data_IF_652983771177
#
_entry.id   IF_652983771177
#
_cell.length_a   1.000
_cell.length_b   1.000
_cell.length_c   1.000
_cell.angle_alpha   90.00
_cell.angle_beta   90.00
_cell.angle_gamma   90.00
#
_symmetry.space_group_name_H-M   'P 1'
#
loop_
_entity.id
_entity.type
_entity.pdbx_description
1 polymer ?
#
# COMPACT_ATOMS: atom_id res chain seq x y z
N UNK A 1 -11.04 9.61 10.28
CA UNK A 1 -10.67 9.33 11.44
C UNK A 1 -9.86 9.89 12.26
N UNK A 2 -8.32 9.39 12.26
CA UNK A 2 -7.49 9.84 12.90
C UNK A 2 -6.86 11.24 12.49
N UNK A 3 -7.66 12.25 11.78
CA UNK A 3 -7.40 14.24 11.71
C UNK A 3 -6.54 13.76 10.62
N UNK A 4 -6.57 13.10 9.65
CA UNK A 4 -5.21 12.98 8.22
C UNK A 4 -7.19 13.27 7.24
N UNK A 5 -6.50 14.77 6.65
CA UNK A 5 -7.46 15.00 4.91
C UNK A 5 -7.11 14.36 4.18
N UNK A 6 -6.22 13.65 3.66
CA UNK A 6 -5.83 12.78 2.30
C UNK A 6 -5.01 11.91 2.53
N UNK A 7 -5.09 10.91 2.05
CA UNK A 7 -3.49 9.73 2.17
C UNK A 7 -2.84 9.66 0.78
N UNK A 8 -1.63 9.26 0.97
CA UNK A 8 -0.36 9.07 0.17
C UNK A 8 -0.26 7.51 0.22
N UNK A 9 -0.47 6.38 -1.19
CA UNK A 9 -0.66 5.39 -1.14
C UNK A 9 0.65 4.89 -2.06
N UNK A 10 1.98 4.17 -1.73
CA UNK A 10 2.84 3.82 -2.78
C UNK A 10 2.49 2.05 -3.32
N UNK A 11 2.43 0.93 -2.47
CA UNK A 11 2.51 -0.14 -2.85
C UNK A 11 0.96 -0.82 -3.05
N UNK A 12 -0.12 -0.12 -2.65
CA UNK A 12 -1.55 -0.06 -2.86
C UNK A 12 -1.79 -0.20 -4.46
N UNK A 13 -0.45 0.87 -5.40
CA UNK A 13 -0.96 1.36 -6.17
C UNK A 13 0.08 1.19 -7.43
N UNK A 14 1.05 0.82 -6.57
CA UNK A 14 2.39 -0.17 -7.81
C UNK A 14 2.19 -1.18 -8.27
N UNK A 15 1.01 -2.42 -8.52
CA UNK A 15 0.90 -3.17 -9.13
C UNK A 15 -0.33 -2.69 -10.41
N UNK A 16 -0.58 -1.61 -9.93
CA UNK A 16 -2.03 -1.20 -10.90
C UNK A 16 -0.84 -0.86 -13.01
N UNK A 17 -1.79 -1.15 -13.78
CA UNK A 17 -1.56 -0.81 -15.33
C UNK A 17 -0.44 0.65 -15.53
N UNK A 18 -1.13 1.51 -15.05
CA UNK A 18 -0.38 2.64 -15.13
C UNK A 18 0.67 3.26 -14.54
N UNK A 19 1.07 2.44 -13.54
CA UNK A 19 2.30 2.28 -12.52
C UNK A 19 3.86 2.27 -13.97
N UNK A 20 4.47 2.77 -13.61
CA UNK A 20 5.51 2.95 -14.72
C UNK A 20 6.41 2.33 -14.92
N UNK A 21 6.21 1.00 -13.90
CA UNK A 21 7.01 -0.51 -13.75
C UNK A 21 6.32 -1.68 -15.11
N UNK A 22 7.29 -2.11 -15.83
CA UNK A 22 7.23 -3.59 -16.39
C UNK A 22 5.99 -4.22 -15.73
N UNK A 23 5.43 -5.04 -16.62
CA UNK A 23 4.39 -6.68 -16.04
C UNK A 23 5.64 -7.25 -16.33
N UNK A 24 6.24 -8.12 -14.93
CA UNK A 24 6.67 -8.93 -15.19
C UNK A 24 6.41 -10.23 -15.04
N UNK A 25 6.10 -11.50 -15.39
CA UNK A 25 5.69 -13.04 -14.91
C UNK A 25 6.28 -13.49 -14.32
N UNK A 26 5.97 -14.02 -13.29
CA UNK A 26 6.59 -15.03 -12.20
C UNK A 26 5.33 -16.10 -11.72
N UNK A 27 6.41 -17.28 -11.94
CA UNK A 27 5.42 -18.30 -11.17
C UNK A 27 3.80 -18.69 -12.58
N UNK A 28 3.81 -17.65 -13.69
CA UNK A 28 2.40 -18.31 -14.17
C UNK A 28 1.81 -16.90 -13.69
N UNK A 29 2.13 -15.95 -13.11
CA UNK A 29 1.44 -14.91 -12.18
C UNK A 29 2.03 -13.49 -12.54
N UNK A 30 0.96 -12.61 -12.80
CA UNK A 30 1.11 -11.13 -13.60
C UNK A 30 1.92 -10.41 -12.41
N UNK A 31 3.21 -9.80 -12.02
CA UNK A 31 3.71 -8.27 -10.97
C UNK A 31 4.09 -7.26 -11.30
N UNK A 32 4.38 -6.32 -11.01
CA UNK A 32 5.43 -4.86 -11.30
C UNK A 32 6.34 -5.00 -10.29
N UNK A 33 7.12 -4.82 -10.58
CA UNK A 33 8.42 -3.65 -9.76
C UNK A 33 7.90 -2.86 -8.95
N UNK A 34 8.18 -3.04 -7.81
CA UNK A 34 8.29 -1.83 -6.60
C UNK A 34 9.50 -1.46 -5.92
N UNK A 35 9.77 -0.30 -5.77
CA UNK A 35 11.13 -0.26 -5.05
C UNK A 35 10.95 0.65 -4.11
N UNK A 36 11.22 0.78 -2.77
CA UNK A 36 11.61 2.06 -1.85
C UNK A 36 12.69 3.34 -2.36
N UNK A 37 12.18 3.91 -1.49
CA UNK A 37 13.39 5.34 -3.16
C UNK A 37 14.55 4.97 -2.35
N UNK A 38 14.59 4.17 -0.89
CA UNK A 38 15.79 4.33 -0.02
C UNK A 38 16.71 3.22 -0.78
N UNK A 39 16.41 2.19 -1.85
CA UNK A 39 16.76 1.13 -2.17
C UNK A 39 18.10 2.20 -3.27
N UNK A 40 19.23 0.55 -2.97
CA UNK A 40 20.66 0.62 -3.76
C UNK A 40 19.50 1.28 -5.24
N UNK A 41 18.87 0.32 -5.92
CA UNK A 41 18.37 0.36 -7.01
C UNK A 41 17.64 2.20 -7.70
N UNK A 42 17.31 2.54 -6.10
CA UNK A 42 16.83 4.25 -6.54
C UNK A 42 17.92 4.64 -6.28
N UNK A 43 18.32 4.66 -5.47
CA UNK A 43 19.63 5.68 -5.24
C UNK A 43 20.42 5.91 -6.02
N UNK A 44 21.03 4.86 -6.65
CA UNK A 44 21.59 4.64 -7.97
C UNK A 44 21.39 5.76 -9.19
N UNK A 45 20.02 5.93 -9.17
CA UNK A 45 19.33 6.44 -9.97
C UNK A 45 19.00 8.17 -9.68
N UNK A 46 19.57 8.60 -8.56
CA UNK A 46 19.37 9.77 -7.82
C UNK A 46 18.51 10.11 -6.82
N UNK A 47 18.15 9.39 -5.81
CA UNK A 47 17.35 9.58 -5.12
C UNK A 47 18.29 9.43 -3.67
N UNK A 48 19.46 9.46 -4.04
CA UNK A 48 20.58 10.00 -2.38
C UNK A 48 20.60 11.07 -1.64
N UNK A 49 20.21 12.51 -2.58
CA UNK A 49 19.71 13.35 -1.93
C UNK A 49 18.62 13.59 -0.47
N UNK A 50 17.84 12.52 -0.51
CA UNK A 50 16.70 12.00 0.07
C UNK A 50 17.00 11.49 1.26
N UNK A 51 18.58 11.01 1.31
CA UNK A 51 18.70 10.18 2.59
C UNK A 51 20.18 10.85 2.80
N UNK A 52 20.66 11.85 2.42
CA UNK A 52 21.64 12.48 2.88
C UNK A 52 22.96 11.93 2.92
N UNK A 53 22.82 11.01 1.66
CA UNK A 53 24.06 10.07 1.13
C UNK A 53 24.34 10.84 -0.44
N UNK A 54 24.36 12.02 -0.71
CA UNK A 54 24.73 12.74 -1.93
C UNK A 54 26.25 13.05 -2.09
N UNK A 55 26.74 13.01 -1.12
CA UNK A 55 28.23 12.65 -1.22
C UNK A 55 28.93 11.95 -1.62
N UNK A 56 27.97 10.27 -1.16
CA UNK A 56 29.16 9.37 -1.26
C UNK A 56 28.60 8.70 -3.03
N UNK A 57 29.78 8.91 -3.21
CA UNK A 57 30.11 8.39 -4.86
C UNK A 57 29.90 6.72 -4.87
N UNK A 58 30.43 6.09 -4.10
CA UNK A 58 30.70 4.42 -4.12
C UNK A 58 29.26 3.92 -3.71
N UNK A 59 28.83 3.17 -4.59
CA UNK A 59 27.61 2.57 -4.52
C UNK A 59 27.40 1.45 -3.09
N UNK A 60 28.58 0.75 -2.99
CA UNK A 60 29.42 -0.27 -1.90
C UNK A 60 29.28 0.32 -0.37
N UNK A 61 29.19 1.43 -0.42
CA UNK A 61 29.07 2.66 1.10
C UNK A 61 27.63 3.21 1.04
N UNK A 62 27.12 3.12 0.08
CA UNK A 62 25.29 3.67 0.11
C UNK A 62 24.59 2.36 1.14
N UNK A 63 24.29 3.08 2.31
CA UNK A 63 23.33 2.54 3.08
C UNK A 63 21.83 2.47 2.82
N UNK A 64 21.22 1.17 2.25
CA UNK A 64 19.67 1.50 1.83
C UNK A 64 19.04 1.27 3.06
N UNK A 65 18.06 2.69 3.33
CA UNK A 65 16.81 1.90 4.04
C UNK A 65 15.63 1.81 3.47
N UNK A 66 15.83 1.32 2.48
CA UNK A 66 14.28 0.25 1.88
C UNK A 66 15.35 -0.70 0.29
N UNK A 67 14.32 -1.32 0.44
CA UNK A 67 14.16 -2.36 -0.47
C UNK A 67 13.79 -2.48 -1.84
N UNK A 68 13.89 -3.16 -2.90
CA UNK A 68 13.78 -3.55 -4.02
C UNK A 68 12.78 -5.18 -4.04
N UNK A 69 11.54 -4.83 -4.39
CA UNK A 69 10.63 -6.15 -4.04
C UNK A 69 9.16 -6.34 -5.35
N UNK A 70 8.16 -7.08 -5.47
CA UNK A 70 7.56 -6.90 -6.44
C UNK A 70 6.28 -7.08 -5.82
N UNK A 71 5.26 -6.62 -6.45
CA UNK A 71 3.80 -6.54 -6.45
C UNK A 71 3.10 -7.03 -7.58
N UNK A 72 1.96 -7.58 -6.52
CA UNK A 72 1.05 -8.33 -7.79
C UNK A 72 0.07 -7.25 -8.93
N UNK A 73 0.06 -8.07 -9.79
CA UNK A 73 -0.72 -7.29 -10.92
C UNK A 73 -2.29 -7.11 -10.33
N UNK A 74 -2.54 -5.62 -10.34
CA UNK A 74 -4.39 -5.13 -9.42
C UNK A 74 -5.16 -4.54 -10.56
N UNK A 75 -4.96 -5.02 -11.98
CA UNK A 75 -5.27 -4.23 -12.90
C UNK A 75 -5.45 -3.02 -13.09
N UNK A 76 -6.57 -2.03 -13.49
CA UNK A 76 -6.61 -0.70 -13.79
C UNK A 76 -6.66 0.24 -12.36
N UNK A 77 -6.12 1.55 -12.12
CA UNK A 77 -5.84 2.14 -10.94
C UNK A 77 -7.64 2.54 -10.63
N UNK A 78 -8.21 2.82 -11.81
CA UNK A 78 -9.93 3.32 -11.62
C UNK A 78 -10.31 1.88 -10.62
N UNK A 79 -9.81 0.79 -11.01
CA UNK A 79 -10.65 -0.66 -10.34
C UNK A 79 -10.07 -0.66 -8.77
N UNK A 80 -8.84 -0.47 -8.74
CA UNK A 80 -8.54 -0.05 -6.96
C UNK A 80 -8.86 0.98 -6.49
N UNK A 81 -8.97 2.22 -7.05
CA UNK A 81 -10.04 3.91 -6.22
C UNK A 81 -11.21 3.29 -5.99
N UNK A 82 -11.75 2.47 -6.44
CA UNK A 82 -13.39 2.58 -6.92
C UNK A 82 -13.32 1.51 -5.43
N UNK A 83 -12.66 0.21 -4.79
CA UNK A 83 -12.78 -0.70 -4.18
C UNK A 83 -12.51 0.28 -2.75
N UNK A 84 -11.62 1.70 -2.85
CA UNK A 84 -11.21 1.82 -1.63
C UNK A 84 -12.00 3.12 -1.44
N UNK A 85 -12.82 3.60 -2.33
CA UNK A 85 -13.98 4.57 -2.00
C UNK A 85 -14.83 4.23 -1.40
N UNK A 86 -15.71 2.56 -2.21
CA UNK A 86 -16.23 1.88 -1.28
C UNK A 86 -15.73 1.59 0.21
N UNK A 87 -15.04 1.05 0.58
CA UNK A 87 -14.59 0.41 1.94
C UNK A 87 -14.63 1.98 2.63
N UNK A 88 -14.34 3.43 2.12
CA UNK A 88 -13.81 4.86 2.85
C UNK A 88 -15.82 4.94 3.39
N UNK A 89 -16.28 4.55 2.26
CA UNK A 89 -17.95 5.03 2.33
C UNK A 89 -18.63 4.45 3.07
N UNK A 90 -18.42 2.97 3.36
CA UNK A 90 -19.23 1.83 4.24
C UNK A 90 -18.30 2.15 5.67
N UNK A 91 -17.08 2.36 5.90
CA UNK A 91 -16.74 2.99 6.89
C UNK A 91 -17.40 4.38 7.38
N UNK A 92 -17.67 5.64 6.90
CA UNK A 92 -17.89 6.93 7.16
C UNK A 92 -19.47 6.25 7.39
N UNK A 93 -20.38 5.54 7.00
CA UNK A 93 -21.55 5.05 7.08
C UNK A 93 -22.13 4.42 8.89
N UNK A 94 -20.85 3.52 8.94
CA UNK A 94 -20.70 2.38 10.69
C UNK A 94 -20.73 4.05 11.66
N UNK A 95 -19.72 5.17 10.74
CA UNK A 95 -19.73 6.46 11.94
C UNK A 95 -20.45 7.23 11.82
N UNK A 96 -21.81 7.17 11.29
CA UNK A 96 -22.70 8.26 10.53
C UNK A 96 -21.70 9.65 10.05
N UNK A 97 -20.50 9.39 9.59
CA UNK A 97 -19.98 10.65 9.26
C UNK A 97 -20.49 11.03 7.77
N UNK A 98 -21.29 12.52 7.81
CA UNK A 98 -21.75 12.65 6.51
C UNK A 98 -20.70 13.32 5.52
N UNK A 99 -19.35 13.64 6.34
CA UNK A 99 -18.13 14.45 5.72
C UNK A 99 -16.67 13.84 6.48
N UNK A 100 -15.48 13.80 5.56
CA UNK A 100 -14.33 13.70 6.17
C UNK A 100 -14.48 14.49 7.35
N UNK A 101 -14.62 15.71 7.25
CA UNK A 101 -14.55 16.65 9.35
C UNK A 101 -15.54 15.61 10.13
N UNK A 102 -16.70 15.51 9.76
CA UNK A 102 -17.58 14.50 10.43
C UNK A 102 -16.47 13.22 11.17
N UNK A 103 -15.92 12.49 10.14
CA UNK A 103 -15.31 11.36 10.35
C UNK A 103 -13.78 11.71 11.04
N UNK A 104 -13.58 13.06 11.03
CA UNK A 104 -12.31 12.99 12.30
C UNK A 104 -13.00 12.95 13.97
N UNK A 105 -14.34 12.97 14.22
CA UNK A 105 -14.74 12.39 15.01
C UNK A 105 -15.24 11.63 15.95
N UNK A 106 -15.17 10.74 14.83
CA UNK A 106 -15.15 8.98 15.12
C UNK A 106 -13.82 8.48 16.24
N UNK A 107 -14.51 7.32 17.05
CA UNK A 107 -13.95 6.57 18.65
C UNK A 107 -13.19 5.66 18.00
N UNK A 108 -12.52 5.20 18.11
CA UNK A 108 -11.33 4.53 18.12
C UNK A 108 -11.41 3.62 19.53
N UNK A 109 -11.71 1.93 19.10
CA UNK A 109 -11.02 1.45 20.53
C UNK A 109 -9.43 0.43 20.27
N UNK A 110 -9.12 0.13 21.42
CA UNK A 110 -7.95 -0.32 21.14
C UNK A 110 -8.25 -2.20 21.79
N UNK A 111 -7.76 -2.77 20.48
CA UNK A 111 -7.84 -4.45 20.67
C UNK A 111 -6.26 -4.82 20.88
N UNK A 112 -6.62 -6.30 21.01
CA UNK A 112 -5.33 -6.88 21.22
C UNK A 112 -5.31 -8.02 19.95
N UNK A 113 -3.94 -8.24 19.76
CA UNK A 113 -3.35 -8.83 18.83
C UNK A 113 -4.58 -10.43 18.28
N UNK A 114 -5.18 -10.90 19.50
CA UNK A 114 -5.68 -11.75 19.06
C UNK A 114 -7.77 -11.22 18.43
N UNK A 115 -8.00 -10.50 18.83
CA UNK A 115 -9.27 -9.08 17.91
C UNK A 115 -8.60 -9.18 16.60
N UNK A 116 -7.42 -8.74 16.45
CA UNK A 116 -7.03 -8.61 14.75
C UNK A 116 -7.00 -9.64 14.26
N UNK A 117 -6.68 -10.88 14.91
CA UNK A 117 -6.81 -12.38 14.49
C UNK A 117 -8.57 -12.60 13.94
N UNK A 118 -9.44 -12.46 14.65
CA UNK A 118 -10.69 -12.24 14.62
C UNK A 118 -10.98 -11.16 13.87
N UNK A 119 -10.78 -9.82 13.76
CA UNK A 119 -11.20 -9.24 12.62
C UNK A 119 -10.82 -9.93 11.05
N UNK A 120 -10.15 -10.43 10.69
CA UNK A 120 -10.00 -11.55 9.45
C UNK A 120 -10.74 -12.64 9.55
N UNK A 121 -10.65 -13.03 8.16
CA UNK A 121 -11.36 -14.31 8.22
C UNK A 121 -10.92 -15.50 8.78
N UNK A 122 -11.28 -16.19 9.81
CA UNK A 122 -10.68 -17.12 10.03
C UNK A 122 -11.76 -18.29 10.28
N UNK A 123 -10.76 -19.50 10.92
CA UNK A 123 -11.49 -20.91 10.75
C UNK A 123 -12.11 -20.87 9.66
N UNK A 124 -11.83 -20.51 8.35
CA UNK A 124 -12.63 -20.94 7.47
C UNK A 124 -11.64 -20.59 5.94
N UNK A 125 -11.97 -21.78 4.75
CA UNK A 125 -10.98 -21.97 3.75
C UNK A 125 -11.73 -20.85 2.46
N UNK A 126 -11.13 -19.77 1.88
CA UNK A 126 -11.44 -18.82 1.13
C UNK A 126 -11.60 -19.73 -0.03
N UNK A 127 -12.04 -19.15 -0.68
CA UNK A 127 -11.86 -20.13 -2.03
C UNK A 127 -12.22 -18.96 -3.26
N UNK A 128 -12.30 -18.11 -3.36
CA UNK A 128 -12.21 -17.37 -4.22
C UNK A 128 -12.01 -15.88 -3.21
N UNK A 129 -11.04 -14.85 -3.62
CA UNK A 129 -10.31 -13.37 -3.42
C UNK A 129 -11.28 -12.35 -3.55
N UNK A 130 -11.76 -11.76 -3.26
CA UNK A 130 -12.55 -10.54 -3.13
C UNK A 130 -11.17 -9.24 -3.41
N UNK A 131 -12.29 -8.48 -4.61
CA UNK A 131 -11.28 -7.58 -5.00
C UNK A 131 -10.17 -6.45 -3.77
N UNK A 132 -11.03 -6.12 -2.75
CA UNK A 132 -10.65 -5.72 -1.80
C UNK A 132 -10.34 -5.87 -0.61
N UNK A 133 -9.74 -8.05 -0.64
CA UNK A 133 -9.28 -8.28 0.47
C UNK A 133 -8.06 -9.61 -0.01
N UNK A 134 -7.00 -9.30 0.30
CA UNK A 134 -5.82 -10.06 0.45
C UNK A 134 -5.37 -10.28 1.65
N UNK A 135 -4.85 -11.26 2.46
CA UNK A 135 -3.76 -11.74 3.20
C UNK A 135 -2.44 -11.86 3.42
#
# INVERSE_FOLDING_TARGET
AAGAWSVMAGSMLAGVEESPSETIIYNGRKFKSYRGMGSLEAMQKGSKDRYFQDVEDDIKKLVPEGISARVPYKGTVYEVIYQMLGGLRAGMGYCGAKSIEDLHNARFTRITNAGVAESHPHDVTVTSEAPNYSR
#
